data_IF_084246021469
#
_entry.id   IF_084246021469
#
_cell.length_a   1.000
_cell.length_b   1.000
_cell.length_c   1.000
_cell.angle_alpha   90.00
_cell.angle_beta   90.00
_cell.angle_gamma   90.00
#
_symmetry.space_group_name_H-M   'P 1'
#
loop_
_entity.id
_entity.type
_entity.pdbx_description
1 polymer ?
#
# COMPACT_ATOMS: atom_id res chain seq x y z
N UNK A 1 2.74 22.53 9.29
CA UNK A 1 4.11 21.80 9.77
C UNK A 1 4.60 21.70 8.51
N UNK A 2 4.01 20.36 7.78
CA UNK A 2 4.59 19.93 6.65
C UNK A 2 5.16 20.77 5.40
N UNK A 3 4.37 22.12 5.43
CA UNK A 3 4.77 22.79 4.44
C UNK A 3 5.99 24.71 5.47
N UNK A 4 6.29 23.78 6.39
CA UNK A 4 7.08 25.10 7.04
C UNK A 4 8.40 25.21 6.44
N UNK A 5 9.15 25.22 5.13
CA UNK A 5 9.98 24.90 4.64
C UNK A 5 9.63 25.44 3.51
N UNK A 6 8.74 25.85 2.71
CA UNK A 6 8.14 26.58 1.65
C UNK A 6 8.08 25.46 0.68
N UNK A 7 7.69 24.46 0.75
CA UNK A 7 6.78 23.17 -0.03
C UNK A 7 6.48 22.08 0.54
N UNK A 8 5.40 21.79 0.32
CA UNK A 8 5.05 20.85 0.80
C UNK A 8 5.29 19.03 1.18
N UNK A 9 6.00 19.10 1.79
CA UNK A 9 7.18 17.73 2.14
C UNK A 9 6.37 16.47 3.10
N UNK A 10 6.64 15.13 3.03
CA UNK A 10 6.54 14.25 3.82
C UNK A 10 7.17 14.51 5.55
N UNK A 11 6.15 14.50 6.51
CA UNK A 11 6.31 14.43 7.96
C UNK A 11 7.79 13.33 8.42
N UNK A 12 6.81 12.04 7.84
CA UNK A 12 8.20 11.18 8.21
C UNK A 12 9.52 11.06 7.06
N UNK A 13 10.73 10.46 7.74
CA UNK A 13 11.68 10.14 6.83
C UNK A 13 12.18 8.33 7.02
N UNK A 14 12.41 8.17 6.05
CA UNK A 14 13.09 6.77 6.43
C UNK A 14 13.99 6.66 5.25
N UNK A 15 15.36 5.63 6.23
CA UNK A 15 17.00 5.88 5.72
C UNK A 15 17.27 4.49 6.36
N UNK A 16 18.44 4.15 5.90
CA UNK A 16 18.88 2.92 6.19
C UNK A 16 20.34 2.96 6.73
N UNK A 17 20.61 2.80 8.64
CA UNK A 17 21.75 2.95 8.88
C UNK A 17 23.20 2.34 8.53
N UNK A 18 24.02 2.79 8.96
CA UNK A 18 25.78 1.96 8.69
C UNK A 18 25.20 0.55 8.84
N UNK A 19 24.19 -0.01 9.40
CA UNK A 19 24.47 -1.29 9.83
C UNK A 19 23.50 -2.04 9.06
N UNK A 20 22.65 -1.43 7.81
CA UNK A 20 21.85 -1.88 6.81
C UNK A 20 20.51 -1.97 7.68
N UNK A 21 19.91 -1.33 8.75
CA UNK A 21 18.69 -1.50 9.47
C UNK A 21 17.89 -0.24 8.67
N UNK A 22 16.48 -0.79 8.69
CA UNK A 22 15.91 0.23 8.18
C UNK A 22 15.30 1.30 9.68
N UNK A 23 15.38 3.02 9.20
CA UNK A 23 15.17 3.39 10.43
C UNK A 23 14.22 4.67 9.75
N UNK A 24 13.27 4.99 10.93
CA UNK A 24 11.95 5.53 10.37
C UNK A 24 12.18 7.02 11.39
N UNK A 25 11.95 7.65 11.17
CA UNK A 25 11.30 9.31 12.15
C UNK A 25 10.22 9.66 11.67
N UNK A 26 9.47 10.27 12.10
CA UNK A 26 8.47 11.45 12.60
C UNK A 26 8.50 12.67 13.44
N UNK A 27 8.09 13.43 12.76
CA UNK A 27 8.11 14.83 13.87
C UNK A 27 6.71 15.83 13.15
N UNK A 28 6.04 15.44 14.40
CA UNK A 28 5.24 16.97 13.67
C UNK A 28 4.15 17.15 15.56
N UNK A 29 3.68 18.51 15.32
CA UNK A 29 3.02 19.31 16.19
C UNK A 29 1.93 18.18 16.62
N UNK A 30 1.65 17.70 18.03
CA UNK A 30 0.19 17.37 18.24
C UNK A 30 -0.18 17.76 19.30
N UNK A 31 -1.25 18.57 19.93
CA UNK A 31 -1.95 19.05 20.54
C UNK A 31 -3.46 18.17 20.94
N UNK A 32 -2.24 17.42 22.20
CA UNK A 32 -3.89 16.39 23.08
C UNK A 32 -3.38 16.58 24.04
N UNK A 33 -4.70 15.93 24.79
CA UNK A 33 -4.90 15.74 26.77
C UNK A 33 -5.13 14.85 26.60
N UNK A 34 -5.14 14.58 27.97
CA UNK A 34 -5.16 13.30 28.81
C UNK A 34 -6.26 14.10 30.06
N UNK A 35 -6.89 15.26 29.98
CA UNK A 35 -7.44 15.72 31.22
C UNK A 35 -8.44 16.83 30.47
N UNK A 36 -9.92 16.61 31.14
CA UNK A 36 -11.15 17.54 30.24
C UNK A 36 -11.70 17.00 28.93
N UNK A 37 -12.73 17.82 28.76
CA UNK A 37 -13.07 18.16 27.13
C UNK A 37 -13.98 16.82 27.18
N UNK A 38 -13.55 16.06 25.93
CA UNK A 38 -14.08 14.53 25.60
C UNK A 38 -13.39 13.60 26.00
N UNK A 39 -12.35 13.73 26.64
CA UNK A 39 -11.94 12.91 27.68
C UNK A 39 -12.39 12.36 29.07
N UNK A 40 -13.23 13.61 29.75
CA UNK A 40 -13.71 13.22 30.77
C UNK A 40 -15.25 12.88 30.44
N UNK A 41 -16.20 13.26 29.72
CA UNK A 41 -17.30 13.33 29.11
C UNK A 41 -17.60 12.09 28.03
N UNK A 42 -17.05 11.49 27.84
CA UNK A 42 -17.24 10.70 26.79
C UNK A 42 -16.27 9.02 27.33
N UNK A 43 -17.62 8.05 27.90
CA UNK A 43 -16.91 7.24 28.87
C UNK A 43 -16.03 6.12 27.88
N UNK A 44 -16.44 6.23 26.98
CA UNK A 44 -15.03 5.01 25.57
C UNK A 44 -13.70 5.57 25.59
N UNK A 45 -13.10 6.91 25.44
CA UNK A 45 -12.53 7.91 25.82
C UNK A 45 -11.46 7.63 26.71
N UNK A 46 -12.27 7.58 28.21
CA UNK A 46 -11.66 6.83 29.14
C UNK A 46 -11.37 6.00 29.63
N UNK A 47 -12.31 4.72 29.24
CA UNK A 47 -11.56 3.39 28.92
C UNK A 47 -9.88 2.97 27.95
N UNK A 48 -10.25 3.98 26.76
CA UNK A 48 -9.17 3.79 25.71
C UNK A 48 -7.78 4.71 26.45
N UNK A 49 -8.13 5.67 27.52
CA UNK A 49 -6.78 5.94 28.15
C UNK A 49 -6.66 5.22 29.38
N UNK A 50 -7.37 4.51 29.73
CA UNK A 50 -6.63 3.07 31.13
C UNK A 50 -6.29 1.90 30.62
N UNK A 51 -6.56 1.55 29.17
CA UNK A 51 -5.87 0.51 28.84
C UNK A 51 -4.69 1.15 28.21
N UNK A 52 -4.43 2.42 27.72
CA UNK A 52 -3.27 2.82 27.75
C UNK A 52 -2.16 3.21 28.27
N UNK A 53 -2.74 2.91 29.39
CA UNK A 53 -2.11 3.01 30.74
C UNK A 53 -1.41 4.81 31.09
N UNK A 54 -1.34 5.33 29.77
CA UNK A 54 -0.65 7.03 29.94
C UNK A 54 -0.58 7.91 31.13
N UNK A 55 -0.15 8.24 31.51
CA UNK A 55 0.17 9.22 32.78
C UNK A 55 0.12 10.60 32.48
N UNK A 56 1.00 11.32 31.18
CA UNK A 56 0.82 12.17 30.90
C UNK A 56 0.50 12.38 28.86
N UNK A 57 -0.08 13.93 28.65
CA UNK A 57 -0.26 14.07 27.28
C UNK A 57 0.70 14.16 26.63
N UNK A 58 1.81 14.26 27.07
CA UNK A 58 3.10 14.02 26.31
C UNK A 58 3.33 12.50 25.99
N UNK A 59 3.25 11.27 26.90
CA UNK A 59 3.06 9.90 26.47
C UNK A 59 2.10 9.61 25.51
N UNK A 60 1.14 10.31 25.71
CA UNK A 60 -0.32 9.93 24.84
C UNK A 60 0.28 10.34 23.43
N UNK A 61 1.00 11.48 23.14
CA UNK A 61 1.48 12.38 21.65
C UNK A 61 2.40 11.20 21.17
N UNK A 62 3.50 10.89 22.30
CA UNK A 62 4.62 10.05 21.62
C UNK A 62 3.74 8.55 21.21
N UNK A 63 2.95 8.08 21.62
CA UNK A 63 2.45 6.69 21.42
C UNK A 63 1.30 7.10 19.91
N UNK A 64 0.85 7.92 19.69
CA UNK A 64 0.14 8.63 18.58
C UNK A 64 1.30 9.04 17.41
N UNK A 65 2.37 9.37 17.68
CA UNK A 65 3.72 9.29 16.51
C UNK A 65 4.22 8.33 16.60
N UNK A 66 4.17 7.58 17.51
CA UNK A 66 5.35 6.35 16.89
C UNK A 66 3.61 5.45 16.30
N UNK A 67 2.44 5.00 16.49
CA UNK A 67 1.28 4.77 15.64
C UNK A 67 1.13 4.93 14.54
N UNK A 68 1.58 6.60 14.25
CA UNK A 68 1.06 7.15 12.74
C UNK A 68 2.63 6.93 12.13
N UNK A 69 3.86 6.26 12.55
CA UNK A 69 5.17 5.95 12.11
C UNK A 69 4.98 4.80 11.31
N UNK A 70 4.14 3.68 12.49
CA UNK A 70 4.67 2.47 11.74
C UNK A 70 3.25 2.35 10.71
N UNK A 71 1.85 3.08 11.01
CA UNK A 71 1.08 2.93 9.79
C UNK A 71 1.59 3.58 8.68
N UNK A 72 2.64 4.58 8.79
CA UNK A 72 3.12 4.99 7.64
C UNK A 72 3.84 4.38 6.70
N UNK A 73 5.00 3.63 7.75
CA UNK A 73 5.32 2.16 7.34
C UNK A 73 4.85 1.21 6.96
N UNK A 74 3.69 0.79 7.28
CA UNK A 74 3.10 -0.32 6.51
C UNK A 74 2.40 -0.23 5.28
N UNK A 75 1.94 1.24 5.23
CA UNK A 75 1.48 1.44 4.19
C UNK A 75 2.71 1.63 2.81
N UNK A 76 3.77 2.16 3.32
CA UNK A 76 4.91 1.85 1.99
C UNK A 76 5.28 0.83 1.82
N UNK A 77 5.55 -0.44 2.84
CA UNK A 77 5.44 -1.76 2.81
C UNK A 77 4.80 -1.99 1.96
N UNK A 78 3.04 -1.89 2.42
CA UNK A 78 2.31 -2.44 1.45
C UNK A 78 2.33 -2.12 -0.79
N UNK A 79 2.70 -0.71 -1.05
CA UNK A 79 3.26 -0.40 -2.20
C UNK A 79 4.53 -0.60 -2.19
N UNK A 80 5.30 -0.78 -1.45
CA UNK A 80 6.81 -1.88 -2.28
C UNK A 80 6.67 -3.31 -2.34
N UNK A 81 5.69 -3.54 -1.52
CA UNK A 81 5.49 -5.64 -1.73
C UNK A 81 5.19 -5.82 -2.86
N UNK A 82 5.73 -6.92 -3.90
CA UNK A 82 4.93 -7.55 -4.54
C UNK A 82 3.29 -7.40 -4.64
N UNK A 83 2.65 -8.34 -3.72
CA UNK A 83 1.73 -8.43 -3.50
C UNK A 83 0.71 -7.68 -4.33
N UNK A 84 0.83 -6.21 -3.94
CA UNK A 84 -0.25 -5.55 -4.94
C UNK A 84 0.55 -5.50 -6.62
N UNK A 85 1.58 -5.28 -6.41
CA UNK A 85 1.85 -5.18 -8.17
C UNK A 85 2.04 -6.26 -8.44
N UNK A 86 1.22 -7.36 -8.34
CA UNK A 86 1.35 -8.84 -8.69
C UNK A 86 -0.69 -9.11 -8.96
N UNK A 87 -1.36 -8.29 -8.10
CA UNK A 87 -2.78 -7.53 -8.40
C UNK A 87 -3.07 -7.12 -9.84
N UNK A 88 -2.23 -6.24 -9.18
CA UNK A 88 -2.20 -4.80 -10.39
C UNK A 88 -1.61 -5.18 -11.96
N UNK A 89 -0.60 -6.11 -11.70
CA UNK A 89 0.17 -6.83 -13.44
C UNK A 89 -0.83 -7.55 -13.92
N UNK A 90 -1.68 -8.40 -12.78
CA UNK A 90 -2.63 -9.80 -13.40
C UNK A 90 -3.71 -8.91 -13.99
N UNK A 91 -4.47 -7.73 -13.49
CA UNK A 91 -5.46 -7.17 -14.17
C UNK A 91 -5.05 -6.17 -15.67
N UNK A 92 -3.58 -6.09 -15.57
CA UNK A 92 -2.95 -5.21 -16.55
C UNK A 92 -2.93 -6.03 -17.58
N UNK A 93 -2.75 -7.06 -17.00
CA UNK A 93 -2.10 -8.78 -18.15
C UNK A 93 -3.75 -9.25 -18.92
N UNK A 94 -5.03 -9.04 -17.79
CA UNK A 94 -6.27 -9.31 -18.68
C UNK A 94 -6.65 -7.98 -19.52
N UNK A 95 -6.33 -6.67 -19.05
CA UNK A 95 -6.70 -5.89 -19.69
C UNK A 95 -6.60 -5.93 -21.14
N UNK A 96 -5.00 -5.71 -21.37
CA UNK A 96 -3.87 -6.11 -22.37
C UNK A 96 -4.41 -7.46 -23.39
N UNK A 97 -4.61 -8.70 -22.73
CA UNK A 97 -5.53 -10.00 -23.68
C UNK A 97 -6.79 -9.15 -23.82
N UNK A 98 -7.61 -8.36 -23.20
CA UNK A 98 -9.17 -8.05 -24.00
C UNK A 98 -8.97 -6.77 -25.19
N UNK A 99 -7.94 -6.30 -25.02
CA UNK A 99 -7.52 -5.16 -26.31
C UNK A 99 -7.21 -6.09 -27.43
N UNK A 100 -6.09 -7.47 -26.86
CA UNK A 100 -5.95 -7.99 -28.37
C UNK A 100 -6.95 -8.33 -28.87
N UNK A 101 -8.64 -8.84 -27.97
CA UNK A 101 -9.34 -9.11 -28.79
C UNK A 101 -9.94 -10.40 -28.14
N UNK A 102 -8.79 -11.33 -26.96
CA UNK A 102 -9.33 -12.19 -26.02
C UNK A 102 -11.07 -12.30 -25.74
N UNK A 103 -11.98 -12.58 -25.62
CA UNK A 103 -12.90 -12.85 -25.37
C UNK A 103 -13.20 -14.13 -24.30
N UNK A 104 -14.32 -14.46 -23.23
CA UNK A 104 -14.85 -15.32 -21.80
C UNK A 104 -13.11 -15.74 -21.11
N UNK A 105 -12.90 -16.99 -21.79
CA UNK A 105 -11.90 -18.05 -21.08
C UNK A 105 -10.53 -17.45 -21.37
N UNK A 106 -10.46 -17.11 -22.94
CA UNK A 106 -8.98 -16.93 -23.83
C UNK A 106 -8.66 -15.72 -22.94
N UNK A 107 -9.43 -14.65 -22.09
CA UNK A 107 -8.71 -13.80 -21.29
C UNK A 107 -7.73 -14.20 -20.04
N UNK A 108 -8.19 -15.17 -19.20
CA UNK A 108 -7.56 -15.52 -18.56
C UNK A 108 -6.27 -16.69 -18.77
N UNK A 109 -6.22 -17.31 -20.10
CA UNK A 109 -5.32 -17.82 -20.38
C UNK A 109 -4.33 -17.25 -20.94
N UNK A 110 -4.37 -16.00 -22.07
CA UNK A 110 -3.78 -15.06 -22.17
C UNK A 110 -3.00 -14.41 -21.95
N UNK A 111 -3.61 -13.71 -20.36
CA UNK A 111 -3.13 -13.33 -19.47
C UNK A 111 -1.84 -14.13 -19.01
N UNK A 112 -2.39 -15.44 -17.99
CA UNK A 112 -1.46 -16.25 -17.76
C UNK A 112 -0.26 -16.22 -18.20
N UNK A 113 -0.63 -16.39 -19.69
CA UNK A 113 0.77 -16.65 -20.50
C UNK A 113 1.71 -15.36 -20.76
N UNK A 114 1.27 -14.23 -20.56
CA UNK A 114 1.73 -12.95 -20.84
C UNK A 114 2.84 -12.64 -19.64
N UNK A 115 2.03 -13.15 -18.25
CA UNK A 115 2.67 -12.97 -16.98
C UNK A 115 3.58 -13.77 -16.44
N UNK A 116 3.51 -15.02 -17.16
CA UNK A 116 4.58 -16.25 -16.95
C UNK A 116 5.69 -15.89 -17.77
N UNK A 117 5.67 -15.45 -19.02
CA UNK A 117 6.52 -15.31 -19.84
C UNK A 117 7.13 -13.66 -19.57
N UNK A 118 6.62 -12.67 -18.58
CA UNK A 118 7.15 -11.46 -18.24
C UNK A 118 6.35 -10.79 -19.61
N UNK A 119 6.21 -10.59 -19.91
CA UNK A 119 6.01 -10.05 -21.62
C UNK A 119 4.29 -9.55 -21.86
N UNK A 120 4.07 -8.40 -21.24
CA UNK A 120 2.89 -8.17 -21.19
C UNK A 120 2.85 -6.94 -22.30
N UNK A 121 2.40 -7.21 -23.60
CA UNK A 121 2.53 -5.99 -24.82
C UNK A 121 1.42 -6.85 -25.58
N UNK A 122 1.03 -5.32 -25.71
CA UNK A 122 -0.11 -6.35 -27.09
C UNK A 122 -0.02 -6.79 -28.51
N UNK A 123 1.12 -6.60 -28.83
CA UNK A 123 2.02 -7.85 -29.83
C UNK A 123 1.86 -8.55 -29.37
N UNK A 124 2.09 -9.09 -27.99
CA UNK A 124 2.41 -10.79 -27.57
C UNK A 124 1.35 -11.42 -27.38
N UNK A 125 0.26 -10.99 -26.86
CA UNK A 125 -1.34 -11.35 -26.54
C UNK A 125 -2.02 -11.49 -27.96
N UNK A 126 -1.69 -10.38 -28.91
CA UNK A 126 -2.60 -11.70 -30.21
C UNK A 126 -1.54 -12.16 -30.55
N UNK A 127 -0.35 -12.92 -30.63
CA UNK A 127 0.50 -13.65 -30.61
C UNK A 127 0.04 -15.65 -29.89
N UNK A 128 -0.16 -14.65 -28.96
CA UNK A 128 -0.53 -15.82 -27.59
C UNK A 128 -1.95 -16.52 -27.94
N UNK A 129 -2.84 -14.96 -28.25
CA UNK A 129 -4.25 -15.12 -28.71
C UNK A 129 -4.32 -16.31 -30.19
N UNK A 130 -3.89 -15.40 -31.16
CA UNK A 130 -4.17 -16.68 -32.61
C UNK A 130 -3.51 -18.48 -32.00
N UNK A 131 -2.24 -18.30 -31.36
CA UNK A 131 -1.92 -19.87 -31.35
C UNK A 131 -3.09 -20.95 -30.67
N UNK A 132 -3.52 -19.90 -29.27
CA UNK A 132 -4.84 -20.92 -28.64
C UNK A 132 -5.65 -21.40 -29.71
N UNK A 133 -6.04 -19.90 -30.30
CA UNK A 133 -7.56 -20.56 -31.47
C UNK A 133 -7.43 -21.44 -32.55
N UNK A 134 -5.89 -21.16 -33.01
CA UNK A 134 -5.31 -22.20 -33.93
C UNK A 134 -5.43 -23.64 -33.59
N UNK A 135 -5.14 -23.69 -32.26
CA UNK A 135 -4.85 -25.61 -31.22
C UNK A 135 -6.00 -25.94 -31.15
N UNK A 136 -7.14 -24.87 -30.52
CA UNK A 136 -8.72 -25.41 -30.77
C UNK A 136 -9.48 -26.07 -31.82
N UNK A 137 -9.00 -25.16 -32.99
CA UNK A 137 -9.24 -25.73 -34.43
C UNK A 137 -8.62 -26.96 -34.67
N UNK A 138 -8.09 -27.78 -34.01
CA UNK A 138 -7.01 -28.87 -34.43
C UNK A 138 -7.07 -29.79 -33.47
N UNK A 139 -8.26 -29.54 -32.67
CA UNK A 139 -8.66 -30.95 -31.56
C UNK A 139 -10.57 -30.97 -31.86
#
# INVERSE_FOLDING_TARGET
YACRFGAYKPLSTWEIDEKGNLVGSLEMPLAVGIVGGATRTNPLARICLKILGVKTARELAEVIGAVGLVQNLAALRALAAEGIQAGHMSLHAKNIAIMAGAVGDEIDQVAEIMVREKCIRLDRAKEILEKLRRERERR
#
